data_IF_761058735035
#
_entry.id   IF_761058735035
#
_cell.length_a   1.000
_cell.length_b   1.000
_cell.length_c   1.000
_cell.angle_alpha   90.00
_cell.angle_beta   90.00
_cell.angle_gamma   90.00
#
_symmetry.space_group_name_H-M   'P 1'
#
loop_
_entity.id
_entity.type
_entity.pdbx_description
1 polymer ?
#
# COMPACT_ATOMS: atom_id res chain seq x y z
N UNK A 1 7.07 -18.18 -14.20
CA UNK A 1 6.69 -17.71 -13.77
C UNK A 1 6.21 -16.53 -13.74
N UNK A 2 5.74 -16.00 -13.79
CA UNK A 2 5.47 -15.33 -14.00
C UNK A 2 5.68 -14.38 -13.71
N UNK A 3 6.83 -14.80 -13.53
CA UNK A 3 7.32 -13.64 -13.12
C UNK A 3 7.68 -13.45 -13.54
N UNK A 4 7.96 -12.24 -12.46
CA UNK A 4 7.96 -10.98 -12.81
C UNK A 4 7.29 -10.15 -13.06
N UNK A 5 5.98 -10.62 -12.07
CA UNK A 5 4.45 -9.84 -12.18
C UNK A 5 4.80 -9.21 -11.52
N UNK A 6 4.44 -7.78 -11.10
CA UNK A 6 4.51 -7.11 -10.21
C UNK A 6 3.51 -6.58 -9.55
N UNK A 7 2.68 -6.86 -8.80
CA UNK A 7 1.32 -6.13 -8.13
C UNK A 7 1.36 -5.16 -7.62
N UNK A 8 0.61 -3.91 -8.00
CA UNK A 8 0.70 -2.70 -7.39
C UNK A 8 -0.96 -2.48 -6.56
N UNK A 9 -0.47 -2.73 -5.26
CA UNK A 9 -2.10 -2.63 -4.17
C UNK A 9 -1.96 -1.10 -3.76
N UNK A 10 -3.52 -0.81 -3.63
CA UNK A 10 -3.64 0.88 -2.99
C UNK A 10 -4.70 0.48 -2.41
N UNK A 11 -4.68 0.51 -0.85
CA UNK A 11 -5.85 0.51 0.16
C UNK A 11 -6.06 1.43 0.62
N UNK A 12 -7.32 1.83 1.26
CA UNK A 12 -7.66 2.89 1.99
C UNK A 12 -8.06 2.22 3.66
N UNK A 13 -7.76 3.12 4.88
CA UNK A 13 -8.40 2.99 5.92
C UNK A 13 -9.33 4.38 6.71
N UNK A 14 -9.44 4.16 7.44
CA UNK A 14 -10.28 5.54 7.97
C UNK A 14 -9.62 5.67 9.49
N UNK A 15 -8.57 6.80 9.76
CA UNK A 15 -7.64 6.83 11.11
C UNK A 15 -8.75 7.60 11.74
N UNK A 16 -9.23 8.03 12.97
CA UNK A 16 -9.73 9.19 13.67
C UNK A 16 -9.41 9.92 13.48
N UNK A 17 -10.22 10.73 13.18
CA UNK A 17 -9.91 12.39 13.10
C UNK A 17 -9.31 13.16 14.07
N UNK A 18 -9.95 12.61 15.58
CA UNK A 18 -9.58 12.88 16.92
C UNK A 18 -7.84 12.84 17.08
N UNK A 19 -7.73 11.61 16.69
CA UNK A 19 -5.96 11.08 17.17
C UNK A 19 -4.92 11.14 15.38
N UNK A 20 -5.01 11.96 14.57
CA UNK A 20 -4.24 11.92 13.52
C UNK A 20 -2.85 12.53 14.15
N UNK A 21 -2.64 13.04 14.83
CA UNK A 21 -1.33 14.12 15.67
C UNK A 21 -0.69 12.65 16.25
N UNK A 22 -1.42 12.36 16.70
CA UNK A 22 -0.58 10.96 17.31
C UNK A 22 -0.64 9.51 16.42
N UNK A 23 -0.92 9.43 15.52
CA UNK A 23 -1.13 8.75 14.37
C UNK A 23 0.20 9.03 13.75
N UNK A 24 0.83 10.27 13.34
CA UNK A 24 1.64 10.78 12.64
C UNK A 24 2.67 10.32 13.32
N UNK A 25 2.82 10.49 14.53
CA UNK A 25 4.19 10.47 15.22
C UNK A 25 4.88 9.01 15.49
N UNK A 26 3.40 8.59 15.74
CA UNK A 26 4.03 7.09 15.50
C UNK A 26 4.55 6.22 14.26
N UNK A 27 4.19 7.01 13.34
CA UNK A 27 4.23 6.52 12.08
C UNK A 27 5.91 7.17 11.79
N UNK A 28 6.32 8.21 12.50
CA UNK A 28 7.44 9.08 11.91
C UNK A 28 8.93 7.94 11.93
N UNK A 29 8.41 6.73 13.26
CA UNK A 29 9.66 5.81 13.49
C UNK A 29 8.67 4.83 14.18
N UNK A 30 8.44 3.96 13.02
CA UNK A 30 7.84 2.58 13.06
C UNK A 30 8.77 1.90 13.50
N UNK A 31 8.24 0.65 14.51
CA UNK A 31 9.42 0.14 15.26
C UNK A 31 10.24 -0.97 14.46
N UNK A 32 11.38 -1.25 14.25
CA UNK A 32 12.17 -1.99 13.33
C UNK A 32 11.61 -3.08 13.27
N UNK A 33 11.20 -3.79 14.47
CA UNK A 33 10.34 -5.21 14.09
C UNK A 33 9.48 -5.13 12.88
N UNK A 34 8.99 -4.16 13.07
CA UNK A 34 7.78 -4.31 12.25
C UNK A 34 7.97 -3.91 10.42
N UNK A 35 9.27 -2.47 10.55
CA UNK A 35 9.70 -2.77 9.07
C UNK A 35 10.52 -3.87 8.56
N UNK A 36 11.28 -5.12 9.48
CA UNK A 36 12.20 -6.07 9.27
C UNK A 36 10.54 -7.14 8.51
N UNK A 37 9.39 -6.85 9.37
CA UNK A 37 8.14 -7.98 9.15
C UNK A 37 8.48 -7.64 7.45
N UNK A 38 7.63 -6.43 7.51
CA UNK A 38 6.91 -6.17 5.99
C UNK A 38 8.18 -6.37 4.81
N UNK A 39 9.22 -6.39 5.27
CA UNK A 39 10.32 -6.33 4.00
C UNK A 39 10.10 -7.91 4.03
N UNK A 40 10.25 -8.73 4.93
CA UNK A 40 10.59 -10.04 4.78
C UNK A 40 9.26 -10.92 4.22
N UNK A 41 8.12 -9.93 4.31
CA UNK A 41 7.03 -10.07 3.51
C UNK A 41 6.82 -10.52 1.82
N UNK A 42 7.81 -9.45 1.29
CA UNK A 42 8.11 -9.18 -0.13
C UNK A 42 7.53 -7.91 -0.28
N UNK A 43 6.54 -7.20 0.56
CA UNK A 43 6.17 -5.89 0.28
C UNK A 43 7.62 -4.95 0.18
N UNK A 44 7.11 -3.72 -0.95
CA UNK A 44 8.09 -3.16 -1.19
C UNK A 44 7.88 -1.81 -1.62
N UNK A 45 8.57 -0.63 -1.48
CA UNK A 45 8.36 0.54 -2.12
C UNK A 45 6.59 1.06 -1.23
N UNK A 46 6.36 0.68 0.00
CA UNK A 46 5.41 1.19 0.76
C UNK A 46 5.59 2.90 1.36
N UNK A 47 4.18 3.12 0.96
CA UNK A 47 3.74 4.46 1.11
C UNK A 47 2.82 4.61 2.35
N UNK A 48 2.74 5.98 2.87
CA UNK A 48 1.03 5.48 3.65
C UNK A 48 0.77 7.43 3.21
N UNK A 49 -0.14 7.49 2.89
CA UNK A 49 -0.52 9.13 2.88
C UNK A 49 -1.98 9.41 3.64
N UNK A 50 -2.01 10.30 4.35
CA UNK A 50 -2.70 10.37 5.25
C UNK A 50 -3.39 11.92 5.15
N UNK A 51 -4.93 11.98 4.89
CA UNK A 51 -5.64 13.61 4.48
C UNK A 51 -5.90 13.88 5.89
N UNK A 52 -6.29 14.97 6.09
CA UNK A 52 -6.67 16.14 7.06
C UNK A 52 -7.76 15.17 7.89
N UNK A 53 -8.81 14.67 6.84
CA UNK A 53 -9.89 14.30 7.50
C UNK A 53 -9.98 12.31 7.85
N UNK A 54 -8.44 12.12 8.28
CA UNK A 54 -8.32 10.62 8.39
C UNK A 54 -8.47 9.82 7.61
N UNK A 55 -8.33 10.14 6.25
CA UNK A 55 -8.35 9.44 5.15
C UNK A 55 -6.96 8.64 4.69
N UNK A 56 -6.63 7.36 5.08
CA UNK A 56 -5.53 6.80 4.71
C UNK A 56 -5.81 6.19 3.79
N UNK A 57 -4.35 6.42 2.54
CA UNK A 57 -4.27 5.63 1.51
C UNK A 57 -2.71 5.17 1.66
N UNK A 58 -2.97 3.70 1.50
CA UNK A 58 -1.75 2.99 1.02
C UNK A 58 -1.20 2.30 0.09
N UNK A 59 0.14 2.20 -0.54
CA UNK A 59 0.59 1.84 -1.73
C UNK A 59 1.58 1.09 -1.32
N UNK A 60 2.26 -0.30 -2.19
CA UNK A 60 3.17 -0.97 -2.02
C UNK A 60 3.09 -1.85 -3.31
N UNK A 61 4.49 -2.31 -3.27
CA UNK A 61 4.33 -3.54 -4.63
C UNK A 61 4.73 -4.88 -4.40
N UNK A 62 4.42 -6.05 -4.67
CA UNK A 62 4.74 -7.23 -4.31
C UNK A 62 4.18 -8.26 -5.37
N UNK A 63 5.16 -9.44 -4.97
CA UNK A 63 5.20 -10.12 -6.24
C UNK A 63 3.97 -10.77 -6.19
N UNK A 64 3.64 -11.26 -4.86
CA UNK A 64 2.64 -11.97 -4.41
C UNK A 64 1.97 -11.94 -3.13
N UNK A 65 0.90 -11.19 -3.41
CA UNK A 65 0.33 -10.20 -1.84
C UNK A 65 -0.33 -11.07 -1.22
N UNK A 66 -0.92 -12.39 -1.78
CA UNK A 66 -1.61 -13.43 -1.06
C UNK A 66 -0.50 -13.70 0.03
N UNK A 67 0.70 -14.09 -0.52
CA UNK A 67 1.70 -15.05 -0.03
C UNK A 67 2.17 -13.99 1.07
N UNK A 68 2.24 -12.12 1.17
CA UNK A 68 2.70 -11.62 1.51
C UNK A 68 1.65 -11.12 2.79
N UNK A 69 0.10 -11.33 2.45
CA UNK A 69 -0.50 -11.39 3.62
C UNK A 69 -0.99 -12.53 4.36
N UNK A 70 -0.25 -13.28 4.23
CA UNK A 70 0.04 -14.88 5.02
C UNK A 70 1.31 -14.68 5.73
N UNK A 71 2.01 -13.90 5.30
CA UNK A 71 3.57 -14.32 6.11
C UNK A 71 3.55 -12.95 7.23
N UNK A 72 2.77 -12.30 6.90
CA UNK A 72 2.66 -10.84 7.68
C UNK A 72 2.07 -11.16 8.97
N UNK A 73 0.55 -12.26 8.76
CA UNK A 73 0.02 -12.24 9.46
C UNK A 73 0.14 -13.09 10.53
N UNK A 74 1.13 -14.20 10.24
CA UNK A 74 2.31 -15.14 11.11
C UNK A 74 3.57 -14.94 11.29
N UNK A 75 3.44 -13.49 11.20
CA UNK A 75 4.77 -12.88 11.76
C UNK A 75 4.45 -12.41 12.96
N UNK A 76 4.91 -13.24 14.37
CA UNK A 76 5.24 -12.06 15.54
C UNK A 76 5.30 -10.72 15.94
N UNK A 77 5.98 -10.49 15.27
CA UNK A 77 6.59 -9.26 15.01
C UNK A 77 5.75 -8.07 15.00
N UNK A 78 4.59 -8.75 13.42
CA UNK A 78 3.80 -7.91 13.61
C UNK A 78 2.67 -7.64 14.63
N UNK A 79 1.78 -8.24 15.35
CA UNK A 79 1.27 -8.55 16.62
C UNK A 79 0.88 -6.94 17.39
N UNK A 80 2.10 -7.02 18.17
CA UNK A 80 2.05 -5.78 18.40
C UNK A 80 1.98 -4.61 17.82
N UNK A 81 2.51 -3.87 16.57
CA UNK A 81 2.23 -3.06 16.48
C UNK A 81 0.74 -2.98 15.71
N UNK A 82 0.36 -4.16 14.88
CA UNK A 82 -1.20 -4.08 15.08
C UNK A 82 -1.98 -3.90 15.63
N UNK A 83 -2.00 -4.49 16.80
CA UNK A 83 -2.42 -4.25 18.23
C UNK A 83 -2.49 -2.94 18.25
N UNK A 84 -1.95 -2.32 18.48
CA UNK A 84 -1.50 -0.85 18.47
C UNK A 84 -2.26 0.29 17.34
N UNK A 85 -1.90 -0.23 16.51
CA UNK A 85 -2.72 1.05 15.41
C UNK A 85 -4.18 0.74 15.24
N UNK A 86 -4.66 -0.93 15.63
CA UNK A 86 -6.05 -1.03 15.51
C UNK A 86 -6.71 0.40 16.39
N UNK A 87 -6.32 0.74 17.47
CA UNK A 87 -6.92 1.67 18.20
C UNK A 87 -6.96 3.02 17.29
N UNK A 88 -6.35 3.07 16.50
CA UNK A 88 -6.44 4.77 15.81
C UNK A 88 -7.79 4.11 14.38
N UNK A 89 -7.75 2.97 13.61
CA UNK A 89 -8.58 3.31 13.47
C UNK A 89 -10.46 3.31 13.84
N UNK A 90 -10.90 3.00 12.89
CA UNK A 90 -12.59 3.03 12.96
C UNK A 90 -12.77 2.50 11.89
N UNK A 91 -14.19 1.70 11.61
CA UNK A 91 -14.95 0.89 11.14
C UNK A 91 -14.19 -0.62 10.65
N UNK A 92 -13.19 -1.42 11.61
CA UNK A 92 -12.22 -2.03 11.21
C UNK A 92 -13.25 -3.46 11.43
N UNK A 93 -14.13 -3.22 12.66
CA UNK A 93 -14.86 -4.58 12.85
C UNK A 93 -14.20 -5.86 13.49
N UNK A 94 -13.50 -5.52 13.84
CA UNK A 94 -12.01 -6.35 14.69
C UNK A 94 -11.18 -6.96 13.70
N UNK A 95 -11.17 -6.49 12.27
CA UNK A 95 -9.99 -7.24 11.84
C UNK A 95 -8.61 -6.42 11.83
N UNK A 96 -7.72 -7.06 11.80
CA UNK A 96 -6.24 -5.91 11.67
C UNK A 96 -6.18 -5.08 10.61
N UNK A 97 -5.75 -4.00 10.84
CA UNK A 97 -5.61 -3.03 10.07
C UNK A 97 -4.62 -3.88 8.45
N UNK A 98 -3.82 -4.50 8.20
CA UNK A 98 -3.12 -4.80 7.29
C UNK A 98 -3.97 -6.05 6.63
N UNK A 99 -5.33 -6.59 7.38
CA UNK A 99 -5.54 -7.63 6.43
C UNK A 99 -7.12 -7.32 6.69
N UNK A 100 -7.36 -6.26 6.78
CA UNK A 100 -9.11 -5.23 6.47
C UNK A 100 -9.33 -4.27 5.79
N UNK A 101 -8.23 -4.11 5.43
CA UNK A 101 -8.59 -2.46 4.51
C UNK A 101 -8.71 -3.06 2.96
N UNK A 102 -9.38 -2.21 2.71
CA UNK A 102 -10.67 -2.11 1.14
C UNK A 102 -9.52 -1.98 0.05
N UNK A 103 -9.64 -2.26 -1.01
CA UNK A 103 -8.29 -2.21 -1.89
C UNK A 103 -8.98 -1.12 -3.15
N UNK A 104 -8.49 -0.58 -3.67
CA UNK A 104 -8.82 0.42 -4.37
C UNK A 104 -8.01 0.09 -6.08
N UNK A 105 -9.18 -0.78 -6.68
CA UNK A 105 -8.60 -1.12 -8.23
C UNK A 105 -7.67 -0.13 -8.91
N UNK A 106 -6.77 -0.26 -9.87
CA UNK A 106 -5.77 0.50 -10.35
C UNK A 106 -6.11 0.42 -11.77
N UNK A 107 -6.95 1.63 -12.75
CA UNK A 107 -7.41 2.29 -13.57
C UNK A 107 -6.35 2.39 -14.66
N UNK A 108 -5.17 2.71 -14.47
CA UNK A 108 -4.16 3.03 -14.94
C UNK A 108 -2.83 2.97 -14.43
N UNK A 109 -1.74 2.73 -15.69
CA UNK A 109 -0.94 2.76 -15.07
C UNK A 109 0.24 2.40 -16.48
N UNK A 110 1.26 4.17 -16.09
CA UNK A 110 1.90 4.67 -17.41
C UNK A 110 2.63 3.27 -17.90
N UNK A 111 3.64 2.95 -17.48
CA UNK A 111 4.02 1.86 -18.40
C UNK A 111 3.72 0.76 -18.75
N UNK A 112 2.82 0.14 -18.39
CA UNK A 112 2.03 -0.52 -18.70
C UNK A 112 1.19 -0.46 -19.95
N UNK A 113 0.92 1.22 -20.42
CA UNK A 113 0.53 1.44 -21.54
C UNK A 113 1.25 1.69 -22.27
N UNK A 114 2.67 2.43 -21.69
CA UNK A 114 3.96 2.38 -22.73
C UNK A 114 4.80 1.34 -23.31
N UNK A 115 4.62 0.12 -22.72
CA UNK A 115 4.84 -1.16 -23.30
C UNK A 115 4.20 -1.24 -24.52
N UNK A 116 2.87 -1.54 -24.01
CA UNK A 116 1.91 -1.75 -24.98
C UNK A 116 2.09 -1.15 -26.36
N UNK A 117 2.51 0.15 -26.53
CA UNK A 117 2.59 0.72 -27.43
C UNK A 117 3.93 0.76 -28.28
N UNK A 118 5.29 0.01 -27.52
CA UNK A 118 5.97 -0.20 -27.77
C UNK A 118 6.73 1.05 -28.67
N UNK A 119 8.10 0.71 -28.78
CA UNK A 119 8.52 1.74 -29.90
C UNK A 119 8.03 2.65 -30.32
N UNK A 120 6.78 1.95 -31.11
CA UNK A 120 6.28 2.95 -32.47
C UNK A 120 6.40 4.07 -31.45
N UNK A 121 5.36 3.96 -30.34
CA UNK A 121 5.27 5.40 -29.37
C UNK A 121 6.13 6.30 -30.06
N UNK A 122 7.10 5.93 -30.13
CA UNK A 122 8.03 7.08 -29.71
C UNK A 122 7.75 7.40 -30.92
N UNK A 123 7.33 7.74 -31.99
CA UNK A 123 7.38 8.79 -33.08
C UNK A 123 6.12 9.24 -32.38
N UNK A 124 5.51 8.61 -32.67
CA UNK A 124 4.14 9.33 -32.75
C UNK A 124 3.68 10.05 -31.66
N UNK A 125 3.66 9.73 -30.75
CA UNK A 125 3.57 10.86 -29.92
C UNK A 125 3.31 11.53 -29.34
N UNK A 126 4.38 11.80 -29.37
CA UNK A 126 4.25 12.78 -29.10
C UNK A 126 3.32 13.76 -28.70
N UNK A 127 3.00 13.81 -29.79
CA UNK A 127 2.09 14.92 -30.06
C UNK A 127 0.68 14.62 -29.19
N UNK A 128 0.82 14.24 -29.29
CA UNK A 128 -0.75 14.29 -28.93
C UNK A 128 -1.20 13.98 -27.40
N UNK A 129 -0.31 13.82 -26.79
CA UNK A 129 -0.02 13.64 -25.90
C UNK A 129 -0.44 14.62 -25.04
N UNK A 130 -0.20 15.51 -25.21
CA UNK A 130 -0.42 16.29 -24.49
C UNK A 130 -1.82 16.31 -24.28
N UNK A 131 -2.82 16.63 -24.82
CA UNK A 131 -3.92 16.97 -24.57
C UNK A 131 -4.14 16.24 -23.77
N UNK A 132 -4.08 15.89 -22.96
CA UNK A 132 -4.75 15.17 -21.43
C UNK A 132 -4.66 15.62 -21.06
#
# INVERSE_FOLDING_TARGET
MSTGTTERVCFQLQVDPDRLAEYRERHAAVWPDMLRAIEASGRRNYSLFLRDDGLLIGYYEVDDDEAAQALLANDPRTAPWEAEMAEFFVALDGARPDQGAPRLPEVFHLEDQLAAIGDDATSATSTESSES
#
